data_IF_175332777992
#
_entry.id   IF_175332777992
#
_cell.length_a   1.000
_cell.length_b   1.000
_cell.length_c   1.000
_cell.angle_alpha   90.00
_cell.angle_beta   90.00
_cell.angle_gamma   90.00
#
_symmetry.space_group_name_H-M   'P 1'
#
loop_
_entity.id
_entity.type
_entity.pdbx_description
1 polymer ?
#
# COMPACT_ATOMS: atom_id res chain seq x y z
N UNK A 1 -23.78 -11.32 -0.74
CA UNK A 1 -23.44 -11.89 -1.71
C UNK A 1 -24.58 -11.45 -2.75
N UNK A 2 -23.97 -10.81 -3.75
CA UNK A 2 -24.76 -10.99 -5.21
C UNK A 2 -25.42 -11.51 -5.41
N UNK A 3 -26.63 -10.76 -5.73
CA UNK A 3 -27.72 -12.20 -6.00
C UNK A 3 -27.42 -13.49 -7.20
N UNK A 4 -26.67 -12.44 -8.11
CA UNK A 4 -26.23 -14.23 -9.25
C UNK A 4 -24.84 -14.96 -8.79
N UNK A 5 -24.91 -14.77 -6.98
CA UNK A 5 -24.18 -15.31 -6.49
C UNK A 5 -24.88 -16.58 -5.94
N UNK A 6 -24.31 -17.78 -5.82
CA UNK A 6 -25.32 -19.02 -4.49
C UNK A 6 -24.39 -18.95 -3.33
N UNK A 7 -25.51 -19.50 -2.32
CA UNK A 7 -25.53 -19.43 -0.96
C UNK A 7 -24.17 -19.43 -0.51
N UNK A 8 -24.10 -19.48 0.36
CA UNK A 8 -22.39 -19.58 1.53
C UNK A 8 -22.37 -20.44 2.20
N UNK A 9 -21.84 -21.84 1.77
CA UNK A 9 -22.20 -22.81 2.90
C UNK A 9 -20.85 -23.17 3.48
N UNK A 10 -19.59 -22.55 3.37
CA UNK A 10 -18.47 -22.15 4.12
C UNK A 10 -17.41 -21.21 3.35
N UNK A 11 -16.66 -20.21 3.99
CA UNK A 11 -15.89 -19.38 3.24
C UNK A 11 -14.79 -20.30 3.94
N UNK A 12 -13.46 -20.41 2.48
CA UNK A 12 -12.42 -21.25 2.50
C UNK A 12 -11.28 -20.08 2.27
N UNK A 13 -11.73 -18.86 2.19
CA UNK A 13 -10.48 -18.02 2.21
C UNK A 13 -10.73 -16.44 2.38
N UNK A 14 -10.05 -15.56 2.63
CA UNK A 14 -10.13 -13.86 2.38
C UNK A 14 -8.98 -13.65 2.15
N UNK A 15 -8.99 -12.97 1.26
CA UNK A 15 -7.82 -12.16 0.63
C UNK A 15 -8.13 -10.34 1.07
N UNK A 16 -7.73 -9.74 1.46
CA UNK A 16 -7.47 -8.42 1.89
C UNK A 16 -5.98 -7.81 1.56
N UNK A 17 -6.31 -6.79 0.53
CA UNK A 17 -5.34 -6.29 -0.02
C UNK A 17 -5.65 -4.46 0.32
N UNK A 18 -4.64 -3.58 0.89
CA UNK A 18 -4.72 -1.69 0.76
C UNK A 18 -3.99 -1.68 -0.05
N UNK A 19 -4.87 -0.27 -0.89
CA UNK A 19 -3.72 0.71 -1.44
C UNK A 19 -4.34 2.33 -1.22
N UNK A 20 -3.10 3.35 -1.26
CA UNK A 20 -3.43 4.33 -1.22
C UNK A 20 -4.08 4.95 -2.47
N UNK A 21 -4.92 5.59 -2.41
CA UNK A 21 -5.94 6.37 -3.87
C UNK A 21 -5.57 7.82 -3.72
N UNK A 22 -5.62 8.59 -2.98
CA UNK A 22 -5.27 9.96 -2.86
C UNK A 22 -4.33 10.27 -1.49
N UNK A 23 -3.66 11.26 -1.44
CA UNK A 23 -2.91 11.66 -0.66
C UNK A 23 -2.92 13.29 -0.94
N UNK A 24 -3.31 14.25 0.54
CA UNK A 24 -3.25 15.82 0.42
C UNK A 24 -2.49 16.07 1.50
N UNK A 25 -1.98 17.15 1.47
CA UNK A 25 -1.23 17.75 2.84
C UNK A 25 -2.05 19.15 2.93
N UNK A 26 -2.06 19.68 3.55
CA UNK A 26 -2.86 20.93 4.11
C UNK A 26 -1.81 21.11 5.89
N UNK A 27 -1.57 22.58 5.82
CA UNK A 27 -0.89 23.26 7.59
C UNK A 27 -2.11 22.40 8.59
N UNK A 28 -0.95 21.38 9.05
CA UNK A 28 -1.14 20.46 10.39
C UNK A 28 -1.83 19.36 9.50
N UNK A 29 -1.82 19.19 8.87
CA UNK A 29 -2.57 17.67 8.68
C UNK A 29 -2.18 17.06 7.16
N UNK A 30 -2.43 16.19 7.40
CA UNK A 30 -2.05 14.85 6.02
C UNK A 30 -3.79 14.08 5.86
N UNK A 31 -4.16 14.38 5.03
CA UNK A 31 -5.55 13.18 4.38
C UNK A 31 -4.89 12.20 3.89
N UNK A 32 -5.60 10.96 3.97
CA UNK A 32 -5.28 9.96 3.23
C UNK A 32 -6.28 9.45 2.80
N UNK A 33 -6.77 8.88 1.24
CA UNK A 33 -7.47 7.89 1.33
C UNK A 33 -7.23 6.90 0.56
N UNK A 34 -7.61 5.68 0.70
CA UNK A 34 -7.38 4.12 0.06
C UNK A 34 -8.55 3.12 -0.20
N UNK A 35 -8.60 2.59 -0.45
CA UNK A 35 -9.22 1.50 -0.78
C UNK A 35 -8.64 -0.11 -0.40
N UNK A 36 -9.31 -1.23 0.24
CA UNK A 36 -8.84 -2.40 0.31
C UNK A 36 -10.15 -3.13 -0.35
N UNK A 37 -9.46 -4.04 -1.15
CA UNK A 37 -9.76 -4.61 -2.09
C UNK A 37 -9.72 -6.33 -1.43
N UNK A 38 -11.08 -6.88 -1.49
CA UNK A 38 -11.50 -8.18 -1.19
C UNK A 38 -11.38 -8.75 -1.82
N UNK A 39 -10.97 -10.10 -1.87
CA UNK A 39 -11.41 -11.57 -2.58
C UNK A 39 -11.62 -12.75 -1.29
N UNK A 40 -12.55 -13.50 -1.79
CA UNK A 40 -13.28 -14.32 -0.74
C UNK A 40 -13.77 -15.60 -1.86
N UNK A 41 -12.83 -16.56 -1.20
CA UNK A 41 -13.46 -17.96 -1.76
C UNK A 41 -14.11 -18.89 -0.83
N UNK A 42 -15.05 -19.54 -1.69
CA UNK A 42 -15.96 -20.13 -0.58
C UNK A 42 -16.85 -21.92 -1.84
N UNK A 43 -16.99 -22.05 -0.64
CA UNK A 43 -18.44 -23.41 -0.94
C UNK A 43 -19.87 -23.00 -1.38
N UNK A 44 -19.86 -23.05 -2.01
CA UNK A 44 -21.78 -23.00 -2.14
C UNK A 44 -22.32 -24.15 -1.87
N UNK A 45 -23.23 -23.20 -1.29
CA UNK A 45 -24.59 -24.34 -0.89
C UNK A 45 -25.55 -25.18 -1.53
N UNK A 46 -24.45 -25.44 -2.58
CA UNK A 46 -24.67 -26.21 -3.90
C UNK A 46 -24.26 -27.08 -4.35
N UNK A 47 -24.88 -28.62 -4.72
CA UNK A 47 -24.41 -30.22 -5.24
C UNK A 47 -23.49 -29.62 -6.65
N UNK A 48 -23.60 -28.95 -7.34
CA UNK A 48 -23.42 -28.49 -8.80
C UNK A 48 -21.89 -27.50 -9.10
N UNK A 49 -21.72 -26.94 -7.63
CA UNK A 49 -20.72 -26.07 -7.76
C UNK A 49 -19.28 -26.32 -6.85
N UNK A 50 -17.95 -26.70 -7.07
CA UNK A 50 -17.55 -26.81 -6.07
C UNK A 50 -16.79 -25.97 -5.03
N UNK A 51 -16.56 -24.63 -5.90
CA UNK A 51 -15.95 -23.05 -5.43
C UNK A 51 -15.92 -22.27 -6.28
N UNK A 52 -16.68 -21.02 -5.58
CA UNK A 52 -17.07 -19.87 -5.93
C UNK A 52 -16.13 -18.65 -5.72
N UNK A 53 -15.66 -17.34 -6.01
CA UNK A 53 -15.04 -16.28 -5.39
C UNK A 53 -15.92 -15.47 -5.18
N UNK A 54 -15.86 -14.35 -4.70
CA UNK A 54 -16.60 -13.05 -4.29
C UNK A 54 -15.29 -11.89 -4.23
N UNK A 55 -15.51 -10.68 -5.35
CA UNK A 55 -14.41 -9.94 -5.37
C UNK A 55 -15.10 -8.47 -4.97
N UNK A 56 -14.57 -7.65 -4.56
CA UNK A 56 -15.15 -6.46 -3.85
C UNK A 56 -14.74 -5.71 -2.97
N UNK A 57 -14.68 -4.46 -2.93
CA UNK A 57 -13.83 -2.94 -2.10
C UNK A 57 -14.43 -2.15 -1.22
N UNK A 58 -14.02 -1.64 -0.52
CA UNK A 58 -14.51 -0.34 0.30
C UNK A 58 -13.15 0.67 0.47
N UNK A 59 -13.38 1.90 0.25
CA UNK A 59 -12.68 2.91 0.55
C UNK A 59 -12.42 3.53 2.20
N UNK A 60 -11.27 3.55 2.36
CA UNK A 60 -11.22 4.50 3.81
C UNK A 60 -10.67 5.61 3.96
N UNK A 61 -11.48 6.79 4.69
CA UNK A 61 -10.36 8.13 4.47
C UNK A 61 -9.77 7.90 5.88
N UNK A 62 -8.26 8.45 6.07
CA UNK A 62 -7.39 8.85 7.30
C UNK A 62 -7.06 10.14 7.50
N UNK A 63 -6.94 10.77 8.89
CA UNK A 63 -6.02 12.12 8.52
C UNK A 63 -5.05 12.03 9.71
N UNK A 64 -4.13 12.50 9.66
CA UNK A 64 -3.22 12.85 10.36
C UNK A 64 -2.76 14.31 10.71
N UNK A 65 -2.92 14.12 11.60
CA UNK A 65 -2.66 15.50 12.37
C UNK A 65 -1.38 15.50 13.59
N UNK A 66 -0.75 17.05 12.89
CA UNK A 66 -0.03 17.55 13.26
C UNK A 66 0.80 19.12 13.38
N UNK A 67 1.14 19.85 14.22
CA UNK A 67 1.35 21.15 14.02
C UNK A 67 2.72 21.38 13.26
N UNK A 68 3.50 20.24 13.13
CA UNK A 68 5.02 20.68 12.24
C UNK A 68 4.50 20.06 10.97
N UNK A 69 3.61 20.05 10.60
CA UNK A 69 2.95 19.87 9.05
C UNK A 69 2.57 20.87 7.88
N UNK A 70 3.43 21.52 7.12
CA UNK A 70 3.14 22.52 6.55
C UNK A 70 2.72 21.83 4.68
N UNK A 71 1.96 22.30 4.38
CA UNK A 71 1.42 22.72 2.75
C UNK A 71 2.61 22.37 1.72
N UNK A 72 3.46 22.75 2.13
CA UNK A 72 5.46 22.87 1.16
C UNK A 72 5.84 21.53 1.64
N UNK A 73 5.52 20.68 2.24
CA UNK A 73 5.87 19.39 2.94
C UNK A 73 5.93 18.09 1.93
N UNK A 74 6.45 17.19 1.61
CA UNK A 74 6.19 15.55 0.58
C UNK A 74 5.94 14.50 1.69
N UNK A 75 4.49 13.86 1.73
CA UNK A 75 4.22 12.87 2.15
C UNK A 75 4.35 11.61 1.67
N UNK A 76 4.91 10.48 2.54
CA UNK A 76 5.31 9.12 1.72
C UNK A 76 4.71 8.29 2.79
N UNK A 77 3.42 7.21 2.07
CA UNK A 77 2.90 6.79 3.06
C UNK A 77 2.64 5.52 2.20
N UNK A 78 2.31 4.02 3.45
CA UNK A 78 2.67 3.05 2.90
C UNK A 78 0.87 2.63 3.69
N UNK A 79 0.27 1.98 3.06
CA UNK A 79 -0.48 1.16 3.53
C UNK A 79 -0.56 -0.37 3.65
N UNK A 80 -0.44 -0.93 4.77
CA UNK A 80 -0.62 -2.42 4.97
C UNK A 80 -1.58 -3.04 5.39
N UNK A 81 -2.03 -4.15 5.20
CA UNK A 81 -3.39 -5.36 6.13
C UNK A 81 -2.58 -5.83 7.10
N UNK A 82 -2.67 -5.40 7.88
CA UNK A 82 -2.51 -5.96 9.43
C UNK A 82 -3.19 -7.14 9.78
N UNK A 83 -4.37 -7.30 10.07
CA UNK A 83 -5.29 -8.27 9.85
C UNK A 83 -6.46 -8.20 8.74
N UNK A 84 -7.54 -9.46 8.47
CA UNK A 84 -8.60 -9.65 7.97
C UNK A 84 -9.18 -10.49 8.66
N UNK A 85 -10.52 -10.48 9.46
CA UNK A 85 -11.56 -11.48 9.98
C UNK A 85 -12.76 -11.12 9.23
N UNK A 86 -13.12 -12.23 9.23
CA UNK A 86 -14.53 -12.62 8.68
C UNK A 86 -15.75 -13.19 9.83
N UNK A 87 -17.20 -13.28 9.69
CA UNK A 87 -17.74 -13.87 10.42
C UNK A 87 -19.36 -13.87 9.25
N UNK A 88 -19.56 -15.17 9.36
CA UNK A 88 -20.82 -15.40 8.14
C UNK A 88 -21.98 -15.11 9.35
N UNK A 89 -22.61 -14.35 8.82
CA UNK A 89 -24.14 -13.70 9.85
C UNK A 89 -25.09 -15.16 9.25
N UNK A 90 -25.19 -15.20 7.84
CA UNK A 90 -26.18 -16.32 7.51
C UNK A 90 -25.43 -16.70 5.81
N UNK A 91 -26.47 -17.60 5.51
CA UNK A 91 -25.61 -17.73 3.76
C UNK A 91 -25.65 -16.87 2.86
N UNK A 92 -26.07 -15.95 3.25
CA UNK A 92 -25.95 -14.59 1.92
C UNK A 92 -25.31 -13.60 2.87
N UNK A 93 -25.05 -13.18 3.99
CA UNK A 93 -24.65 -12.13 4.58
C UNK A 93 -22.96 -12.33 5.13
N UNK A 94 -22.23 -11.77 5.03
CA UNK A 94 -20.75 -12.00 5.55
C UNK A 94 -20.14 -10.60 6.11
N UNK A 95 -20.01 -10.47 7.44
CA UNK A 95 -19.35 -9.48 7.91
C UNK A 95 -17.83 -9.66 8.11
N UNK A 96 -16.83 -8.83 7.64
CA UNK A 96 -15.63 -8.48 7.27
C UNK A 96 -15.13 -7.17 8.28
N UNK A 97 -14.19 -7.54 8.80
CA UNK A 97 -13.80 -6.62 9.72
C UNK A 97 -12.06 -6.39 8.79
N UNK A 98 -11.29 -5.25 8.64
CA UNK A 98 -10.06 -5.30 8.00
C UNK A 98 -9.40 -3.87 9.16
N UNK A 99 -8.11 -4.10 9.50
CA UNK A 99 -7.14 -3.00 10.15
C UNK A 99 -6.17 -2.90 9.17
N UNK A 100 -6.06 -1.43 8.94
CA UNK A 100 -5.37 -1.00 7.22
C UNK A 100 -3.89 -0.59 8.89
N UNK A 101 -3.10 -1.16 8.74
CA UNK A 101 -1.96 -0.14 9.16
C UNK A 101 -1.40 1.09 8.17
N UNK A 102 -1.16 2.13 8.51
CA UNK A 102 -0.43 3.01 8.09
C UNK A 102 0.87 3.68 8.44
N UNK A 103 1.66 3.89 7.37
CA UNK A 103 3.07 4.76 8.09
C UNK A 103 2.83 5.91 6.70
N UNK A 104 3.04 6.93 8.06
CA UNK A 104 3.36 8.19 7.47
C UNK A 104 5.12 8.43 7.22
N UNK A 105 5.38 8.83 6.82
CA UNK A 105 7.34 9.74 6.62
C UNK A 105 6.88 11.13 5.65
N UNK A 106 6.78 11.97 6.72
CA UNK A 106 6.83 13.43 5.98
C UNK A 106 8.16 14.38 6.16
N UNK A 107 8.53 14.77 4.78
CA UNK A 107 9.73 15.53 4.42
C UNK A 107 9.70 17.18 4.29
N UNK A 108 10.40 17.73 4.63
CA UNK A 108 10.46 19.04 4.53
C UNK A 108 12.41 19.45 3.74
N UNK A 109 12.26 20.12 2.56
CA UNK A 109 13.32 20.61 2.38
C UNK A 109 13.97 21.76 3.18
N UNK A 110 15.35 21.91 3.82
CA UNK A 110 15.74 22.88 4.35
C UNK A 110 17.31 23.15 3.87
N UNK A 111 16.40 24.50 3.75
CA UNK A 111 18.31 25.11 3.53
C UNK A 111 18.97 25.45 4.95
N UNK A 112 20.16 25.05 5.46
CA UNK A 112 21.35 25.37 6.04
C UNK A 112 22.39 26.00 5.75
N UNK A 113 22.70 27.19 6.40
CA UNK A 113 23.81 28.29 6.07
C UNK A 113 24.78 27.45 7.70
N UNK A 114 25.91 26.96 6.87
CA UNK A 114 26.92 27.08 8.46
C UNK A 114 28.18 27.86 7.87
N UNK A 115 28.87 28.08 8.91
CA UNK A 115 30.08 29.26 9.13
C UNK A 115 31.12 27.80 8.72
N UNK A 116 31.83 27.77 7.59
CA UNK A 116 33.27 26.90 7.47
C UNK A 116 34.30 27.99 7.89
N UNK A 117 34.69 29.03 7.31
CA UNK A 117 35.44 29.77 7.85
C UNK A 117 35.76 31.13 8.15
N UNK A 118 36.64 31.31 9.14
CA UNK A 118 36.38 32.98 9.11
C UNK A 118 37.55 33.95 9.05
N UNK A 119 37.80 35.19 8.54
CA UNK A 119 38.39 35.69 7.60
C UNK A 119 38.42 37.09 8.76
N UNK A 120 39.76 37.21 8.96
CA UNK A 120 40.04 38.75 9.68
C UNK A 120 39.84 38.82 11.23
N UNK A 121 39.78 37.70 11.42
CA UNK A 121 39.88 37.87 13.13
C UNK A 121 41.03 37.29 14.01
N UNK A 122 41.55 38.17 14.37
CA UNK A 122 43.01 38.34 15.49
C UNK A 122 42.97 37.36 16.25
N UNK A 123 41.80 36.98 16.80
CA UNK A 123 41.62 36.77 18.25
C UNK A 123 40.41 35.28 18.01
N UNK A 124 40.22 34.90 17.52
CA UNK A 124 38.94 33.94 17.13
C UNK A 124 39.93 32.54 17.06
N UNK A 125 39.73 31.62 17.70
CA UNK A 125 39.89 30.11 17.93
C UNK A 125 38.34 29.47 17.03
N UNK A 126 39.00 28.89 15.91
CA UNK A 126 37.98 27.92 14.80
C UNK A 126 37.65 26.52 15.74
N UNK A 127 36.49 26.11 16.27
CA UNK A 127 36.52 24.56 16.75
C UNK A 127 35.89 23.91 15.35
N UNK A 128 36.39 23.06 14.71
CA UNK A 128 35.61 22.83 13.75
C UNK A 128 35.62 21.42 13.89
N UNK A 129 34.25 20.66 13.69
CA UNK A 129 34.13 19.57 13.61
C UNK A 129 33.35 18.87 12.61
N UNK A 130 33.58 17.44 12.23
CA UNK A 130 33.01 16.72 10.94
C UNK A 130 31.89 16.24 11.21
N UNK A 131 30.50 17.03 10.36
CA UNK A 131 29.55 16.08 10.40
C UNK A 131 29.11 15.10 9.07
N UNK A 132 28.56 14.07 8.87
CA UNK A 132 27.73 13.39 8.43
C UNK A 132 26.65 13.54 8.15
N UNK A 133 25.98 14.44 6.86
CA UNK A 133 24.64 14.22 7.21
C UNK A 133 23.94 13.72 5.88
N UNK A 134 22.77 13.24 5.81
CA UNK A 134 22.27 12.09 4.39
C UNK A 134 20.91 13.10 4.14
N UNK A 135 21.43 13.53 2.74
CA UNK A 135 20.26 14.33 2.32
C UNK A 135 19.67 13.42 1.58
N UNK A 136 18.49 13.67 1.00
CA UNK A 136 17.23 12.88 0.15
C UNK A 136 17.20 13.81 -1.01
N UNK A 137 18.05 13.44 -2.00
CA UNK A 137 17.92 13.82 -3.43
C UNK A 137 16.70 13.66 -4.61
N UNK A 138 15.79 12.87 -4.00
CA UNK A 138 14.85 12.78 -4.61
C UNK A 138 14.07 11.71 -4.32
N UNK A 139 12.40 11.77 -4.49
CA UNK A 139 11.36 11.22 -4.43
C UNK A 139 10.77 10.54 -5.66
N UNK A 140 10.48 9.61 -6.16
CA UNK A 140 9.40 9.05 -7.08
C UNK A 140 8.40 7.93 -6.95
N UNK A 141 7.33 8.18 -7.60
CA UNK A 141 6.52 6.86 -7.32
C UNK A 141 6.34 6.55 -8.89
N UNK A 142 6.31 5.39 -9.35
CA UNK A 142 6.49 5.00 -10.36
C UNK A 142 5.95 3.78 -10.24
N UNK A 143 4.61 4.02 -11.49
CA UNK A 143 3.74 2.45 -12.21
C UNK A 143 4.06 1.76 -13.08
N UNK A 144 3.85 0.31 -12.92
CA UNK A 144 4.67 0.11 -14.58
C UNK A 144 3.12 -1.38 -14.76
N UNK A 145 2.98 -1.79 -15.94
CA UNK A 145 2.40 -3.29 -16.14
C UNK A 145 2.86 -4.36 -16.60
N UNK A 146 2.58 -5.33 -16.54
CA UNK A 146 3.23 -6.84 -17.01
C UNK A 146 2.13 -7.63 -17.79
N UNK A 147 2.32 -7.93 -18.51
CA UNK A 147 1.38 -8.64 -19.57
C UNK A 147 2.25 -10.13 -19.56
N UNK A 148 1.11 -10.98 -19.38
CA UNK A 148 2.04 -12.27 -19.93
C UNK A 148 0.88 -13.27 -20.28
N UNK A 149 0.91 -14.27 -21.48
CA UNK A 149 -0.08 -15.22 -21.44
C UNK A 149 0.38 -16.54 -21.24
N UNK A 150 -0.46 -17.01 -20.19
CA UNK A 150 -0.54 -18.03 -20.01
C UNK A 150 -1.27 -19.62 -20.89
N UNK A 151 -0.25 -20.34 -21.36
CA UNK A 151 -1.46 -21.78 -22.12
C UNK A 151 -1.40 -22.52 -21.04
N UNK A 152 -2.26 -23.58 -21.45
CA UNK A 152 -2.65 -24.73 -20.69
C UNK A 152 -1.97 -26.04 -21.08
N UNK A 153 -0.96 -26.37 -20.80
CA UNK A 153 -0.11 -27.84 -21.49
C UNK A 153 -1.07 -28.53 -21.96
N UNK A 154 -0.90 -29.08 -22.96
CA UNK A 154 -1.55 -30.15 -23.93
C UNK A 154 -2.07 -31.21 -23.12
N UNK A 155 -2.96 -31.59 -23.05
CA UNK A 155 -3.63 -32.86 -22.53
C UNK A 155 -4.10 -32.63 -21.23
N UNK A 156 -3.87 -31.52 -20.78
CA UNK A 156 -4.90 -31.07 -19.46
C UNK A 156 -6.25 -30.24 -19.33
N UNK A 157 -7.27 -30.65 -18.64
CA UNK A 157 -8.39 -30.03 -18.49
C UNK A 157 -8.62 -28.31 -19.18
N UNK A 158 -9.26 -27.97 -19.81
CA UNK A 158 -9.42 -26.31 -20.60
C UNK A 158 -10.08 -25.65 -19.25
N UNK A 159 -9.23 -24.35 -18.84
CA UNK A 159 -9.58 -23.32 -17.97
C UNK A 159 -10.72 -22.95 -18.05
N UNK A 160 -11.83 -23.48 -17.31
CA UNK A 160 -13.01 -22.44 -17.60
C UNK A 160 -13.54 -21.37 -16.85
N UNK A 161 -13.36 -21.60 -15.56
CA UNK A 161 -13.14 -19.84 -14.64
C UNK A 161 -12.11 -19.90 -13.84
N UNK A 162 -11.00 -18.47 -13.56
CA UNK A 162 -9.96 -18.54 -12.72
C UNK A 162 -10.60 -17.99 -11.57
N UNK A 163 -10.43 -18.14 -10.30
CA UNK A 163 -11.05 -17.84 -8.81
C UNK A 163 -10.12 -16.98 -8.47
N UNK A 164 -8.67 -17.24 -8.52
CA UNK A 164 -7.44 -16.28 -7.83
C UNK A 164 -6.50 -16.10 -8.56
N UNK A 165 -6.04 -15.31 -8.75
CA UNK A 165 -4.50 -14.87 -9.04
C UNK A 165 -3.81 -14.47 -8.07
N UNK A 166 -2.33 -14.81 -7.92
CA UNK A 166 -2.00 -13.69 -6.86
C UNK A 166 -0.50 -13.78 -7.48
N UNK A 167 0.73 -12.41 -6.91
CA UNK A 167 1.25 -12.37 -7.71
C UNK A 167 2.44 -11.49 -6.57
N UNK A 168 3.44 -11.74 -6.79
CA UNK A 168 4.46 -11.42 -5.81
C UNK A 168 5.74 -11.04 -6.54
N UNK A 169 6.25 -10.04 -6.11
CA UNK A 169 8.04 -9.77 -6.51
C UNK A 169 8.72 -10.19 -5.66
N UNK A 170 9.58 -11.24 -6.27
CA UNK A 170 10.59 -11.90 -5.33
C UNK A 170 11.91 -11.46 -5.28
N UNK A 171 12.41 -10.68 -5.97
CA UNK A 171 13.42 -9.94 -6.15
C UNK A 171 13.30 -8.62 -6.82
N UNK A 172 14.08 -7.63 -5.98
CA UNK A 172 14.51 -6.31 -6.44
C UNK A 172 15.95 -5.78 -6.29
N UNK A 173 16.36 -5.34 -7.65
CA UNK A 173 17.63 -4.53 -7.76
C UNK A 173 17.59 -3.16 -7.78
N UNK A 174 18.81 -2.47 -6.46
CA UNK A 174 18.67 -1.17 -7.27
C UNK A 174 20.19 -0.69 -7.98
N UNK A 175 20.01 -0.13 -8.51
CA UNK A 175 21.27 0.55 -9.21
C UNK A 175 21.11 1.94 -9.31
N UNK A 176 21.76 3.04 -8.34
CA UNK A 176 22.34 4.51 -9.38
C UNK A 176 22.64 4.29 -10.59
N UNK A 177 22.66 4.82 -11.62
CA UNK A 177 23.70 5.09 -12.36
C UNK A 177 23.93 6.87 -12.70
N UNK A 178 24.42 7.37 -12.66
CA UNK A 178 25.38 8.19 -13.29
C UNK A 178 25.34 8.67 -14.29
N UNK A 179 24.23 9.57 -14.99
CA UNK A 179 24.20 10.20 -16.36
C UNK A 179 25.32 10.90 -16.53
#
# INVERSE_FOLDING_TARGET
VPDVKPDILKILQLDAVSCITNKEITNGRVNVTGRVDLKILYIPDSDREKVKSIITSFDFTQNVDSKNITDDMTAIIMANVDRAEFSLINSRKLRIKVIVGLNYEVVAEKNVEIAVEAEDCDNAELLKENVKLQNCIGLTETEFSVKESIEVPNGQTSINEILKVDTKISDSEYKAVTG
#
